data_IF_430841785638
#
_entry.id   IF_430841785638
#
_cell.length_a   1.000
_cell.length_b   1.000
_cell.length_c   1.000
_cell.angle_alpha   90.00
_cell.angle_beta   90.00
_cell.angle_gamma   90.00
#
_symmetry.space_group_name_H-M   'P 1'
#
loop_
_entity.id
_entity.type
_entity.pdbx_description
1 polymer ?
#
# COMPACT_ATOMS: atom_id res chain seq x y z
N UNK A 1 -72.90 -65.55 32.36
CA UNK A 1 -71.05 -66.10 32.61
C UNK A 1 -71.49 -66.67 31.64
N UNK A 2 -70.43 -66.88 30.96
CA UNK A 2 -68.83 -66.36 30.35
C UNK A 2 -69.07 -65.62 29.47
N UNK A 3 -68.32 -64.36 29.86
CA UNK A 3 -67.04 -63.75 28.80
C UNK A 3 -66.05 -64.52 28.78
N UNK A 4 -65.74 -65.47 27.41
CA UNK A 4 -64.27 -65.93 27.32
C UNK A 4 -64.45 -66.49 26.33
N UNK A 5 -63.71 -64.89 25.05
CA UNK A 5 -62.94 -65.25 24.10
C UNK A 5 -62.12 -64.24 24.35
N UNK A 6 -60.68 -64.75 24.37
CA UNK A 6 -59.57 -64.01 25.14
C UNK A 6 -58.93 -63.26 23.69
N UNK A 7 -58.53 -62.15 23.73
CA UNK A 7 -58.05 -61.76 22.60
C UNK A 7 -56.48 -61.73 21.78
N UNK A 8 -56.28 -63.25 22.41
CA UNK A 8 -54.96 -64.16 22.03
C UNK A 8 -54.38 -64.38 21.12
N UNK A 9 -55.85 -64.27 20.03
CA UNK A 9 -55.92 -65.60 18.85
C UNK A 9 -55.75 -64.20 17.59
N UNK A 10 -55.68 -62.95 17.86
CA UNK A 10 -54.56 -61.86 16.54
C UNK A 10 -53.59 -62.53 16.08
N UNK A 11 -52.92 -62.92 15.13
CA UNK A 11 -51.54 -63.10 14.97
C UNK A 11 -51.11 -62.00 14.82
N UNK A 12 -50.11 -61.22 15.26
CA UNK A 12 -49.59 -59.98 15.36
C UNK A 12 -49.37 -60.02 13.24
N UNK A 13 -50.65 -59.40 12.59
CA UNK A 13 -50.15 -58.81 11.08
C UNK A 13 -49.18 -58.10 11.25
N UNK A 14 -47.53 -58.36 10.88
CA UNK A 14 -46.67 -57.23 10.86
C UNK A 14 -47.39 -56.03 9.89
N UNK A 15 -47.54 -55.10 10.31
CA UNK A 15 -48.21 -53.92 9.71
C UNK A 15 -46.83 -53.50 9.30
N UNK A 16 -46.10 -53.91 8.24
CA UNK A 16 -44.86 -53.28 7.35
C UNK A 16 -45.03 -51.76 7.06
N UNK A 17 -44.94 -50.87 7.57
CA UNK A 17 -44.90 -49.42 7.37
C UNK A 17 -44.00 -49.32 6.30
N UNK A 18 -44.43 -49.41 5.29
CA UNK A 18 -43.71 -48.30 4.16
C UNK A 18 -43.52 -47.21 4.69
N UNK A 19 -42.29 -46.88 5.43
CA UNK A 19 -42.20 -45.09 5.39
C UNK A 19 -40.97 -45.01 3.72
N UNK A 20 -41.54 -44.48 2.91
CA UNK A 20 -40.72 -43.87 1.90
C UNK A 20 -39.87 -42.68 2.65
N UNK A 21 -38.67 -42.78 3.12
CA UNK A 21 -37.65 -41.96 3.02
C UNK A 21 -37.00 -41.35 1.97
N UNK A 22 -38.09 -40.24 1.08
CA UNK A 22 -37.17 -40.12 0.02
C UNK A 22 -36.26 -38.50 0.45
N UNK A 23 -35.08 -38.67 0.78
CA UNK A 23 -33.73 -38.09 1.33
C UNK A 23 -33.64 -37.54 -0.07
N UNK A 24 -34.43 -35.84 0.21
CA UNK A 24 -34.43 -35.10 -1.00
C UNK A 24 -32.72 -34.30 -1.04
N UNK A 25 -32.25 -34.71 -2.31
CA UNK A 25 -30.95 -33.88 -2.57
C UNK A 25 -30.67 -33.17 -2.28
N UNK A 26 -30.04 -32.86 -0.92
CA UNK A 26 -29.30 -31.43 -0.40
C UNK A 26 -29.03 -30.12 -1.10
N UNK A 27 -29.96 -29.09 -1.77
CA UNK A 27 -29.39 -27.96 -2.16
C UNK A 27 -28.94 -26.65 -1.88
N UNK A 28 -28.01 -25.81 -2.03
CA UNK A 28 -27.99 -24.57 -1.52
C UNK A 28 -27.74 -23.41 -2.49
N UNK A 29 -28.41 -22.24 -2.44
CA UNK A 29 -27.59 -21.21 -3.30
C UNK A 29 -26.02 -20.30 -2.43
N UNK A 30 -25.29 -20.26 -3.53
CA UNK A 30 -24.12 -19.55 -3.01
C UNK A 30 -24.05 -18.51 -3.42
N UNK A 31 -23.11 -17.38 -2.68
CA UNK A 31 -23.29 -16.24 -1.91
C UNK A 31 -21.40 -16.18 -2.06
N UNK A 32 -21.04 -15.16 -3.15
CA UNK A 32 -19.87 -15.14 -2.93
C UNK A 32 -19.46 -13.60 -2.31
N UNK A 33 -18.44 -13.74 -1.83
CA UNK A 33 -18.11 -12.02 -1.07
C UNK A 33 -16.64 -11.82 -1.47
N UNK A 34 -16.44 -10.71 -2.58
CA UNK A 34 -15.47 -10.03 -3.06
C UNK A 34 -14.90 -9.39 -1.51
N UNK A 35 -13.47 -9.77 -0.93
CA UNK A 35 -13.18 -8.90 0.27
C UNK A 35 -11.52 -8.48 -0.34
N UNK A 36 -11.16 -7.85 0.55
CA UNK A 36 -9.86 -7.15 0.62
C UNK A 36 -9.36 -8.31 1.88
N UNK A 37 -8.27 -8.66 1.44
CA UNK A 37 -7.35 -9.48 2.41
C UNK A 37 -6.56 -9.29 3.62
N UNK A 38 -6.28 -7.66 3.62
CA UNK A 38 -5.94 -6.78 4.78
C UNK A 38 -6.69 -6.48 5.60
N UNK A 39 -7.77 -5.64 5.18
CA UNK A 39 -9.00 -5.00 5.91
C UNK A 39 -10.03 -5.98 6.55
N UNK A 40 -10.97 -6.94 5.41
CA UNK A 40 -11.30 -7.76 5.63
C UNK A 40 -12.94 -7.33 4.93
N UNK A 41 -12.56 -5.74 4.28
CA UNK A 41 -14.25 -5.21 3.71
C UNK A 41 -14.47 -5.05 2.55
N UNK A 42 -15.47 -5.52 2.24
CA UNK A 42 -15.75 -5.61 0.82
C UNK A 42 -15.17 -5.09 -0.12
N UNK A 43 -14.98 -5.13 -1.38
CA UNK A 43 -14.58 -4.68 -2.62
C UNK A 43 -15.86 -4.32 -2.97
N UNK A 44 -16.41 -2.93 -3.26
CA UNK A 44 -17.12 -2.23 -3.62
C UNK A 44 -16.99 -1.51 -4.71
N UNK A 45 -15.67 -1.30 -5.33
CA UNK A 45 -15.48 -0.17 -6.35
C UNK A 45 -15.61 -0.74 -7.56
N UNK A 46 -15.02 -1.76 -7.90
CA UNK A 46 -14.44 -2.59 -8.93
C UNK A 46 -14.95 -4.28 -8.84
N UNK A 47 -15.77 -5.08 -9.62
CA UNK A 47 -16.26 -6.41 -9.33
C UNK A 47 -14.88 -7.63 -9.90
N UNK A 48 -15.69 -8.32 -9.11
CA UNK A 48 -14.71 -9.97 -9.81
C UNK A 48 -15.55 -10.19 -10.41
N UNK A 49 -14.85 -11.34 -11.19
CA UNK A 49 -15.18 -12.22 -12.30
C UNK A 49 -14.77 -13.80 -11.45
N UNK A 50 -16.10 -15.02 -11.43
CA UNK A 50 -16.19 -15.93 -11.06
C UNK A 50 -16.25 -16.91 -11.82
N UNK A 51 -15.28 -18.68 -11.82
CA UNK A 51 -16.17 -19.45 -12.68
C UNK A 51 -15.97 -20.87 -11.11
N UNK A 52 -17.07 -21.65 -11.57
CA UNK A 52 -16.78 -22.58 -10.34
C UNK A 52 -16.67 -23.80 -10.70
N UNK A 53 -15.95 -24.79 -10.50
CA UNK A 53 -15.65 -26.23 -10.80
C UNK A 53 -16.22 -27.16 -9.61
N UNK A 54 -16.99 -27.94 -9.92
CA UNK A 54 -17.47 -29.83 -9.35
C UNK A 54 -16.07 -30.20 -8.69
N UNK A 55 -16.81 -31.08 -8.47
CA UNK A 55 -15.36 -32.09 -7.85
C UNK A 55 -14.94 -32.53 -9.01
N UNK A 56 -15.49 -32.87 -10.20
CA UNK A 56 -14.72 -33.61 -11.31
C UNK A 56 -13.79 -32.52 -12.40
N UNK A 57 -13.86 -31.83 -11.61
CA UNK A 57 -13.42 -30.37 -12.56
C UNK A 57 -14.02 -29.85 -13.72
N UNK A 58 -15.41 -30.48 -13.71
CA UNK A 58 -16.38 -29.30 -14.83
C UNK A 58 -16.62 -28.24 -14.77
N UNK A 59 -16.72 -26.93 -15.57
CA UNK A 59 -17.34 -26.15 -15.36
C UNK A 59 -18.67 -26.26 -14.70
N UNK A 60 -19.21 -25.17 -13.44
CA UNK A 60 -20.46 -25.29 -13.70
C UNK A 60 -21.41 -24.30 -14.39
N UNK A 61 -22.41 -24.74 -15.22
CA UNK A 61 -23.25 -24.19 -16.02
C UNK A 61 -24.68 -24.02 -15.91
N UNK A 62 -24.58 -22.79 -15.65
CA UNK A 62 -26.51 -22.09 -14.91
C UNK A 62 -27.58 -21.82 -16.25
N UNK A 63 -28.62 -22.20 -16.09
CA UNK A 63 -29.63 -22.03 -17.34
C UNK A 63 -30.27 -21.79 -16.48
N UNK A 64 -30.92 -19.96 -17.00
CA UNK A 64 -31.93 -19.14 -16.69
C UNK A 64 -32.33 -18.21 -17.15
N UNK A 65 -33.55 -18.23 -17.83
CA UNK A 65 -34.26 -17.22 -18.64
C UNK A 65 -33.57 -17.37 -20.33
N UNK A 66 -33.78 -18.84 -20.69
CA UNK A 66 -32.84 -19.04 -22.00
C UNK A 66 -31.64 -18.99 -22.01
N UNK A 67 -30.81 -18.29 -21.28
CA UNK A 67 -29.68 -17.65 -21.15
C UNK A 67 -27.96 -18.86 -20.42
N UNK A 68 -27.40 -19.77 -20.93
CA UNK A 68 -26.58 -20.23 -19.95
C UNK A 68 -25.66 -19.03 -19.31
N UNK A 69 -25.24 -19.21 -18.05
CA UNK A 69 -24.16 -18.66 -17.64
C UNK A 69 -23.13 -19.52 -16.58
N UNK A 70 -21.80 -19.63 -17.00
CA UNK A 70 -20.88 -19.86 -16.37
C UNK A 70 -19.61 -19.07 -15.41
N UNK A 71 -19.73 -17.76 -15.76
CA UNK A 71 -19.32 -16.89 -15.40
C UNK A 71 -20.07 -15.57 -14.03
N UNK A 72 -19.99 -15.60 -13.09
CA UNK A 72 -20.29 -14.95 -12.07
C UNK A 72 -19.62 -13.89 -11.72
N UNK A 73 -20.33 -12.64 -11.33
CA UNK A 73 -19.43 -11.20 -11.23
C UNK A 73 -20.32 -10.19 -10.15
N UNK A 74 -19.69 -9.75 -9.12
CA UNK A 74 -19.77 -9.15 -7.80
C UNK A 74 -20.34 -7.86 -8.53
N UNK A 75 -21.20 -7.47 -8.08
CA UNK A 75 -21.89 -6.70 -7.99
C UNK A 75 -21.01 -4.97 -7.59
N UNK A 76 -20.82 -3.88 -8.39
CA UNK A 76 -19.56 -3.16 -7.87
C UNK A 76 -20.25 -1.42 -8.58
N UNK A 77 -19.51 -0.62 -7.89
CA UNK A 77 -20.15 0.69 -8.27
C UNK A 77 -19.57 1.42 -9.72
N UNK A 78 -18.43 0.63 -10.13
CA UNK A 78 -17.98 0.37 -11.83
C UNK A 78 -18.66 -0.66 -12.67
N UNK A 79 -18.97 -1.81 -11.80
CA UNK A 79 -20.08 -2.84 -12.59
C UNK A 79 -21.16 -3.25 -12.16
N UNK A 80 -22.74 -2.99 -12.43
CA UNK A 80 -23.35 -3.16 -12.15
C UNK A 80 -24.03 -4.09 -13.20
N UNK A 81 -24.34 -5.62 -11.74
CA UNK A 81 -25.06 -6.74 -12.71
C UNK A 81 -26.17 -7.25 -12.09
N UNK A 82 -26.81 -7.13 -11.15
CA UNK A 82 -28.25 -7.09 -10.66
C UNK A 82 -28.37 -5.92 -9.87
N UNK A 83 -29.74 -5.34 -10.47
CA UNK A 83 -30.07 -4.07 -9.72
C UNK A 83 -30.38 -4.72 -8.33
N UNK A 84 -30.19 -3.15 -7.55
CA UNK A 84 -30.43 -3.44 -6.17
C UNK A 84 -29.66 -4.57 -5.11
N UNK A 85 -28.76 -5.05 -5.64
CA UNK A 85 -27.93 -6.27 -5.13
C UNK A 85 -26.91 -6.07 -4.23
N UNK A 86 -26.11 -6.12 -3.28
CA UNK A 86 -25.33 -5.99 -2.78
C UNK A 86 -23.72 -5.82 -3.25
N UNK A 87 -23.36 -4.24 -3.08
CA UNK A 87 -21.78 -4.21 -3.76
C UNK A 87 -20.95 -5.00 -3.13
N UNK A 88 -20.04 -5.92 -3.48
CA UNK A 88 -19.07 -6.58 -3.70
C UNK A 88 -19.51 -7.97 -3.83
N UNK A 89 -20.61 -8.47 -4.00
CA UNK A 89 -21.24 -9.98 -3.80
C UNK A 89 -21.58 -10.18 -5.14
N UNK A 90 -21.96 -11.71 -5.27
CA UNK A 90 -22.43 -12.32 -6.53
C UNK A 90 -23.20 -13.50 -5.69
N UNK A 91 -24.77 -13.68 -5.96
CA UNK A 91 -25.38 -15.03 -5.95
C UNK A 91 -25.95 -15.21 -6.85
N UNK A 92 -25.59 -17.06 -7.11
CA UNK A 92 -25.77 -17.68 -8.00
C UNK A 92 -27.30 -17.80 -8.51
N UNK A 93 -27.58 -17.62 -9.37
CA UNK A 93 -29.25 -17.62 -9.85
C UNK A 93 -30.04 -18.97 -9.61
N UNK A 94 -29.60 -20.02 -10.09
CA UNK A 94 -29.74 -21.09 -9.38
C UNK A 94 -28.84 -22.16 -7.82
N UNK A 95 -29.76 -23.10 -7.22
CA UNK A 95 -28.61 -23.57 -6.29
C UNK A 95 -28.06 -24.36 -6.79
N UNK A 96 -26.68 -24.99 -6.28
CA UNK A 96 -25.97 -26.08 -5.91
C UNK A 96 -26.47 -27.37 -5.33
N UNK A 97 -25.96 -28.72 -5.81
CA UNK A 97 -26.32 -29.77 -5.15
C UNK A 97 -25.30 -29.99 -4.01
N UNK A 98 -25.56 -30.70 -3.23
CA UNK A 98 -24.56 -31.20 -2.08
C UNK A 98 -23.21 -31.92 -2.78
N UNK A 99 -22.03 -31.19 -2.39
CA UNK A 99 -20.88 -31.70 -3.39
C UNK A 99 -19.77 -30.65 -3.00
N UNK A 100 -18.56 -31.23 -3.19
CA UNK A 100 -17.65 -30.29 -3.27
C UNK A 100 -17.03 -29.46 -4.66
N UNK A 101 -16.47 -28.42 -4.46
CA UNK A 101 -16.52 -27.00 -4.95
C UNK A 101 -15.02 -26.31 -5.09
N UNK A 102 -14.73 -26.08 -5.97
CA UNK A 102 -14.03 -24.79 -6.28
C UNK A 102 -14.64 -23.58 -7.26
N UNK A 103 -13.39 -22.44 -6.62
CA UNK A 103 -13.90 -20.96 -7.32
C UNK A 103 -12.26 -20.80 -8.07
N UNK A 104 -12.45 -20.51 -8.97
CA UNK A 104 -11.44 -19.90 -9.88
C UNK A 104 -12.05 -18.08 -10.21
N UNK A 105 -11.02 -17.25 -9.53
CA UNK A 105 -10.93 -16.07 -10.21
C UNK A 105 -10.67 -15.88 -11.39
N UNK A 106 -11.56 -15.39 -12.27
CA UNK A 106 -11.43 -14.88 -13.61
C UNK A 106 -10.91 -13.50 -14.27
N UNK A 107 -11.70 -12.76 -13.74
CA UNK A 107 -11.06 -11.37 -13.55
C UNK A 107 -10.71 -11.20 -12.20
N UNK A 108 -9.71 -10.42 -11.83
CA UNK A 108 -9.20 -10.22 -10.84
C UNK A 108 -9.71 -8.04 -10.32
N UNK A 109 -10.18 -7.82 -9.43
CA UNK A 109 -10.86 -6.34 -9.30
C UNK A 109 -8.96 -5.65 -9.73
N UNK A 110 -9.51 -4.27 -10.12
CA UNK A 110 -8.31 -3.46 -10.63
C UNK A 110 -7.86 -2.81 -8.61
N UNK A 111 -6.76 -2.92 -8.82
CA UNK A 111 -5.76 -2.68 -7.42
C UNK A 111 -5.80 -3.97 -7.15
N UNK A 112 -5.98 -5.10 -7.11
CA UNK A 112 -6.08 -6.20 -6.36
C UNK A 112 -4.69 -7.35 -7.00
N UNK A 113 -4.12 -8.18 -6.25
CA UNK A 113 -3.21 -9.20 -7.19
C UNK A 113 -4.22 -10.46 -7.03
N UNK A 114 -3.54 -10.88 -8.34
CA UNK A 114 -4.60 -12.62 -8.49
C UNK A 114 -4.55 -13.40 -7.44
N UNK A 115 -5.07 -14.14 -7.65
CA UNK A 115 -5.08 -15.48 -6.44
C UNK A 115 -4.22 -16.61 -7.01
N UNK A 116 -3.59 -16.89 -5.92
CA UNK A 116 -2.33 -18.30 -6.53
C UNK A 116 -3.07 -19.75 -6.73
N UNK A 117 -4.73 -19.44 -6.16
CA UNK A 117 -4.86 -20.86 -5.45
C UNK A 117 -6.55 -20.60 -5.92
N UNK A 118 -7.27 -21.48 -6.31
CA UNK A 118 -8.55 -21.99 -6.24
C UNK A 118 -9.35 -21.85 -5.37
N UNK A 119 -10.24 -21.17 -4.85
CA UNK A 119 -11.24 -21.25 -3.42
C UNK A 119 -11.64 -22.43 -3.13
N UNK A 120 -11.34 -23.37 -2.40
CA UNK A 120 -12.49 -24.64 -2.45
C UNK A 120 -13.47 -24.30 -1.23
N UNK A 121 -14.95 -25.06 -1.85
CA UNK A 121 -15.87 -25.04 -0.76
C UNK A 121 -16.68 -26.46 -0.75
N UNK A 122 -17.78 -26.23 0.55
CA UNK A 122 -18.05 -27.91 0.29
C UNK A 122 -19.54 -27.76 0.76
N UNK A 123 -20.82 -27.94 -0.12
CA UNK A 123 -22.35 -27.75 0.28
C UNK A 123 -22.49 -29.44 0.79
N UNK A 124 -22.93 -29.45 2.25
CA UNK A 124 -23.52 -30.14 2.81
C UNK A 124 -24.67 -30.00 3.63
N UNK A 125 -25.31 -30.79 3.95
CA UNK A 125 -27.00 -30.83 4.67
C UNK A 125 -26.75 -30.29 5.98
N UNK A 126 -26.56 -29.29 6.32
CA UNK A 126 -26.57 -28.73 7.76
C UNK A 126 -27.05 -27.52 8.30
N UNK A 127 -27.15 -28.00 9.35
CA UNK A 127 -28.13 -26.00 10.18
C UNK A 127 -27.07 -25.02 10.20
N UNK A 128 -26.12 -24.98 9.56
CA UNK A 128 -25.82 -23.74 9.78
C UNK A 128 -25.65 -22.82 8.48
N UNK A 129 -26.52 -23.07 7.95
CA UNK A 129 -26.15 -21.76 6.43
C UNK A 129 -27.08 -20.72 6.87
N UNK A 130 -26.41 -19.55 6.47
CA UNK A 130 -27.77 -18.65 6.29
C UNK A 130 -29.02 -18.75 5.70
N UNK A 131 -30.32 -18.44 6.07
CA UNK A 131 -31.13 -18.38 5.30
C UNK A 131 -31.95 -17.29 4.68
N UNK A 132 -32.36 -17.01 3.29
CA UNK A 132 -33.27 -15.95 3.20
C UNK A 132 -34.27 -15.67 3.33
N UNK A 133 -35.10 -14.62 3.06
CA UNK A 133 -36.75 -14.25 3.38
C UNK A 133 -37.15 -15.53 3.41
N UNK A 134 -37.58 -16.73 2.24
CA UNK A 134 -37.97 -17.92 2.00
C UNK A 134 -37.73 -18.97 3.13
N UNK A 135 -36.78 -18.86 3.82
CA UNK A 135 -35.92 -20.19 4.51
C UNK A 135 -34.99 -20.53 3.56
N UNK A 136 -34.57 -20.85 2.70
CA UNK A 136 -34.00 -21.07 1.92
C UNK A 136 -32.64 -21.02 2.39
N UNK A 137 -31.20 -22.50 1.97
CA UNK A 137 -30.20 -22.10 2.80
C UNK A 137 -29.27 -21.51 1.71
N UNK A 138 -28.62 -20.34 2.46
CA UNK A 138 -27.55 -20.10 1.10
C UNK A 138 -25.95 -20.29 1.92
N UNK A 139 -25.16 -20.56 1.39
CA UNK A 139 -23.82 -20.78 1.57
C UNK A 139 -22.93 -19.38 1.20
N UNK A 140 -22.08 -19.06 2.10
CA UNK A 140 -21.72 -17.74 1.60
C UNK A 140 -20.15 -18.37 1.47
N UNK A 141 -19.20 -18.17 0.68
CA UNK A 141 -18.40 -18.24 0.07
C UNK A 141 -17.02 -16.43 0.48
N UNK A 142 -16.08 -16.36 1.21
CA UNK A 142 -15.10 -15.26 0.91
C UNK A 142 -14.31 -15.84 0.17
N UNK A 143 -13.81 -14.65 -0.72
CA UNK A 143 -13.11 -14.85 -1.21
C UNK A 143 -11.98 -13.52 -1.45
N UNK A 144 -10.93 -13.88 -1.29
CA UNK A 144 -9.63 -12.73 -0.54
C UNK A 144 -8.81 -12.46 -1.68
N UNK A 145 -8.34 -10.88 -1.99
CA UNK A 145 -7.42 -10.66 -2.55
C UNK A 145 -6.54 -9.50 -1.89
N UNK A 146 -5.34 -9.63 -1.84
CA UNK A 146 -4.11 -8.70 -1.57
C UNK A 146 -4.18 -7.45 -2.07
N UNK A 147 -3.83 -6.47 -1.95
CA UNK A 147 -3.75 -4.93 -2.49
C UNK A 147 -1.74 -5.11 -2.71
N UNK A 148 -1.26 -5.18 -4.22
CA UNK A 148 0.07 -4.65 -4.23
C UNK A 148 0.47 -3.47 -3.15
N UNK A 149 1.82 -3.50 -2.34
CA UNK A 149 2.31 -1.73 -2.21
C UNK A 149 3.23 -1.34 -2.67
N UNK A 150 3.67 0.07 -2.67
CA UNK A 150 4.41 0.62 -2.74
C UNK A 150 5.74 0.69 -1.47
N UNK A 151 6.66 0.85 -1.90
CA UNK A 151 7.88 0.97 -1.59
C UNK A 151 9.12 1.78 -1.77
N UNK A 152 9.75 2.54 -0.97
CA UNK A 152 10.71 3.80 -1.64
C UNK A 152 12.14 3.34 -0.84
N UNK A 153 12.91 3.19 -1.55
CA UNK A 153 14.47 2.84 -1.31
C UNK A 153 15.37 4.18 -1.36
N UNK A 154 15.96 5.22 -0.27
CA UNK A 154 16.85 6.45 -0.45
C UNK A 154 17.55 6.13 0.05
N UNK A 155 18.54 6.67 -0.74
CA UNK A 155 19.77 6.52 0.01
C UNK A 155 20.53 8.18 -0.30
N UNK A 156 21.23 8.37 0.50
CA UNK A 156 21.97 9.67 1.04
C UNK A 156 23.10 9.90 1.46
N UNK A 157 24.06 10.73 0.13
CA UNK A 157 25.84 10.88 0.60
C UNK A 157 26.12 12.34 0.68
N UNK A 158 27.00 11.98 0.77
CA UNK A 158 27.89 13.28 0.60
C UNK A 158 28.51 13.59 -1.02
N UNK A 159 28.21 14.73 -1.66
CA UNK A 159 28.69 14.97 -2.79
C UNK A 159 29.84 14.52 -3.44
N UNK A 160 30.93 15.10 -2.84
CA UNK A 160 32.48 14.92 -2.85
C UNK A 160 33.04 13.67 -2.41
N UNK A 161 32.80 13.26 -1.36
CA UNK A 161 33.29 12.45 -0.42
C UNK A 161 32.63 10.79 -0.53
N UNK A 162 30.85 11.17 -1.12
CA UNK A 162 30.63 9.56 -1.23
C UNK A 162 30.03 8.86 0.40
N UNK A 163 30.43 9.55 1.13
CA UNK A 163 30.00 9.14 2.51
C UNK A 163 28.82 9.06 2.68
N UNK A 164 28.29 8.45 3.52
CA UNK A 164 26.85 8.15 3.94
C UNK A 164 26.33 9.19 4.76
N UNK A 165 25.20 9.98 4.79
CA UNK A 165 24.92 11.01 5.58
C UNK A 165 23.46 10.54 6.36
N UNK A 166 23.54 10.14 7.76
CA UNK A 166 22.50 9.90 8.63
C UNK A 166 21.76 10.69 9.27
N UNK A 167 20.62 10.49 9.45
CA UNK A 167 19.62 11.83 10.19
C UNK A 167 18.89 13.41 9.24
N UNK A 168 19.46 12.99 8.14
CA UNK A 168 18.69 13.59 7.44
C UNK A 168 17.33 13.61 6.89
N UNK A 169 16.05 14.77 6.91
CA UNK A 169 14.78 14.26 7.60
C UNK A 169 13.97 14.63 5.80
N UNK A 170 13.07 13.56 5.42
CA UNK A 170 12.40 13.79 4.86
C UNK A 170 10.88 13.55 5.05
N UNK A 171 10.34 14.60 3.90
CA UNK A 171 8.56 14.55 3.91
C UNK A 171 8.09 13.93 2.26
N UNK A 172 7.43 12.73 2.89
CA UNK A 172 6.52 12.51 1.27
C UNK A 172 5.00 12.87 1.53
N UNK A 173 4.54 13.65 0.63
CA UNK A 173 3.44 14.20 0.06
C UNK A 173 2.72 13.52 -0.85
N UNK A 174 1.22 13.83 -1.06
CA UNK A 174 0.71 12.82 -2.15
C UNK A 174 0.44 14.00 -3.32
N UNK A 175 0.72 13.49 -4.07
CA UNK A 175 0.84 14.86 -5.52
C UNK A 175 -0.23 14.97 -5.97
N UNK A 176 -1.24 13.89 -5.89
CA UNK A 176 -3.05 13.67 -6.57
C UNK A 176 -3.54 12.72 -5.00
N UNK A 177 -4.81 13.44 -5.76
CA UNK A 177 -5.81 12.36 -4.73
C UNK A 177 -5.57 11.19 -4.96
N UNK A 178 -5.31 10.35 -3.48
CA UNK A 178 -5.20 9.27 -3.72
C UNK A 178 -6.81 8.08 -3.17
N UNK A 179 -7.14 7.26 -4.00
CA UNK A 179 -8.15 6.27 -3.54
C UNK A 179 -8.02 5.10 -3.44
N UNK A 180 -8.81 4.77 -2.34
CA UNK A 180 -9.48 3.20 -2.09
C UNK A 180 -9.72 2.56 -3.32
N UNK A 181 -8.76 1.57 -3.50
CA UNK A 181 -9.29 0.47 -4.48
C UNK A 181 -10.10 -0.19 -4.28
N UNK A 182 -10.38 -0.10 -2.98
CA UNK A 182 -11.36 -0.98 -2.22
C UNK A 182 -13.13 -0.57 -2.69
N UNK A 183 -13.36 0.73 -2.02
CA UNK A 183 -15.04 1.10 -2.10
C UNK A 183 -14.29 2.81 -2.92
N UNK A 184 -13.45 3.25 -3.40
CA UNK A 184 -13.24 4.37 -3.72
C UNK A 184 -13.26 5.70 -3.15
N UNK A 185 -13.00 5.58 -1.93
CA UNK A 185 -12.94 6.45 -0.70
C UNK A 185 -11.32 7.16 -1.02
N UNK A 186 -11.04 8.31 -0.68
CA UNK A 186 -10.16 9.19 -0.62
C UNK A 186 -9.24 8.87 0.73
N UNK A 187 -7.92 8.85 0.05
CA UNK A 187 -7.29 7.84 1.44
C UNK A 187 -6.24 9.39 1.71
N UNK A 188 -5.50 9.96 0.85
CA UNK A 188 -4.68 11.28 0.81
C UNK A 188 -5.16 12.35 -0.30
N UNK A 189 -5.42 13.18 0.28
CA UNK A 189 -5.59 14.28 -0.58
C UNK A 189 -4.56 14.94 -1.50
N UNK A 190 -4.69 15.42 -2.02
CA UNK A 190 -3.40 15.89 -3.25
C UNK A 190 -2.82 17.64 -2.02
N UNK A 191 -1.73 17.32 -1.67
CA UNK A 191 -0.88 17.74 -0.61
C UNK A 191 -0.28 17.62 0.60
N UNK A 192 -1.06 16.80 1.02
CA UNK A 192 -1.37 16.01 2.31
C UNK A 192 0.10 14.83 2.39
N UNK A 193 0.53 14.99 3.78
CA UNK A 193 1.59 14.33 4.32
C UNK A 193 1.30 13.11 4.40
N UNK A 194 1.60 12.13 3.59
CA UNK A 194 1.72 10.97 4.00
C UNK A 194 2.81 10.15 4.81
N UNK A 195 3.90 10.63 4.62
CA UNK A 195 5.15 10.32 5.60
C UNK A 195 6.09 10.73 6.01
N UNK A 196 6.55 11.33 7.22
CA UNK A 196 8.14 11.31 7.61
C UNK A 196 9.00 10.58 8.13
N UNK A 197 10.27 10.97 7.45
CA UNK A 197 11.05 9.67 8.17
C UNK A 197 12.72 10.91 8.02
N UNK A 198 13.53 9.87 8.37
CA UNK A 198 14.88 10.53 8.65
C UNK A 198 16.23 9.15 8.24
N UNK A 199 17.52 9.96 7.31
CA UNK A 199 17.92 8.27 7.21
C UNK A 199 18.65 7.73 8.50
N UNK A 200 18.88 6.74 8.11
CA UNK A 200 19.65 5.63 8.92
C UNK A 200 21.03 5.89 9.36
N UNK A 201 21.63 5.24 9.73
CA UNK A 201 23.38 5.19 9.86
C UNK A 201 24.24 5.04 8.93
N UNK A 202 23.60 4.36 7.72
CA UNK A 202 23.77 3.88 6.61
C UNK A 202 23.54 5.49 5.15
N UNK A 203 22.95 5.99 5.61
CA UNK A 203 22.03 7.00 4.19
C UNK A 203 21.22 6.46 3.83
N UNK A 204 20.22 5.65 4.52
CA UNK A 204 19.22 4.91 4.31
C UNK A 204 18.02 5.47 4.81
N UNK A 205 17.30 5.51 3.50
CA UNK A 205 15.66 6.33 4.16
C UNK A 205 14.68 5.06 3.46
N UNK A 206 13.91 4.04 4.61
CA UNK A 206 13.07 3.04 3.66
C UNK A 206 11.48 4.04 3.79
N UNK A 207 10.44 4.22 3.29
CA UNK A 207 9.17 4.41 3.29
C UNK A 207 8.57 3.15 2.79
N UNK A 208 7.63 2.64 3.52
CA UNK A 208 6.65 1.11 3.08
C UNK A 208 5.44 1.54 2.91
N UNK A 209 4.82 0.10 2.55
CA UNK A 209 3.20 0.09 3.02
C UNK A 209 2.23 1.12 2.14
N UNK A 210 3.28 1.27 1.25
CA UNK A 210 2.48 3.14 0.58
C UNK A 210 1.16 2.01 -0.40
N UNK A 211 0.41 2.67 -0.83
CA UNK A 211 -0.60 2.79 -2.04
C UNK A 211 -0.45 3.28 -3.30
N UNK A 212 -0.81 2.97 -4.73
CA UNK A 212 -0.58 3.18 -5.98
C UNK A 212 -1.15 4.48 -6.01
N UNK A 213 -0.30 5.40 -6.40
CA UNK A 213 -0.87 6.54 -6.47
C UNK A 213 0.55 7.45 -6.87
N UNK A 214 0.48 8.82 -7.48
CA UNK A 214 1.78 9.84 -7.33
C UNK A 214 2.09 10.58 -6.10
N UNK A 215 3.42 10.52 -5.67
CA UNK A 215 3.74 11.33 -4.43
C UNK A 215 4.88 12.48 -4.79
N UNK A 216 5.14 13.12 -3.70
CA UNK A 216 6.86 14.08 -4.07
C UNK A 216 7.14 13.79 -2.77
N UNK A 217 8.82 13.44 -2.98
CA UNK A 217 9.86 13.34 -1.83
C UNK A 217 10.34 14.17 -1.66
N UNK A 218 10.74 15.05 -0.73
CA UNK A 218 11.24 16.35 -0.68
C UNK A 218 12.11 16.22 0.53
N UNK A 219 13.76 16.88 0.82
CA UNK A 219 14.22 16.89 1.93
C UNK A 219 13.51 18.08 2.71
N UNK A 220 13.62 17.84 3.73
CA UNK A 220 13.28 19.36 5.00
C UNK A 220 14.23 19.68 6.00
N UNK A 221 14.89 18.81 5.80
CA UNK A 221 16.64 19.25 6.75
C UNK A 221 17.59 18.13 6.64
N UNK A 222 18.80 19.04 6.67
CA UNK A 222 20.45 17.90 6.39
C UNK A 222 20.47 18.51 7.87
N UNK A 223 21.88 17.74 7.65
CA UNK A 223 22.79 18.08 8.55
C UNK A 223 23.48 19.45 8.96
N UNK A 224 23.80 19.55 9.79
CA UNK A 224 24.53 21.16 9.75
C UNK A 224 25.95 21.15 8.87
N UNK A 225 26.27 22.01 7.93
CA UNK A 225 27.46 22.49 7.34
C UNK A 225 26.99 21.79 5.82
N UNK A 226 25.59 21.48 5.57
CA UNK A 226 25.05 20.95 4.37
C UNK A 226 24.40 21.81 4.03
N UNK A 227 24.30 21.81 2.41
CA UNK A 227 23.00 22.84 2.32
C UNK A 227 21.76 21.94 1.75
N UNK A 228 20.59 22.22 2.25
CA UNK A 228 19.51 21.62 2.24
C UNK A 228 19.10 21.53 0.97
N UNK A 229 18.34 20.14 0.16
CA UNK A 229 18.41 20.40 -1.06
C UNK A 229 16.74 20.67 -1.48
N UNK A 230 16.61 21.92 -2.35
CA UNK A 230 15.64 22.30 -2.74
C UNK A 230 14.45 21.17 -3.95
N UNK A 231 15.10 20.18 -4.31
CA UNK A 231 14.87 19.55 -5.25
C UNK A 231 13.62 18.39 -4.85
N UNK A 232 12.28 18.67 -5.77
CA UNK A 232 11.76 17.58 -5.47
C UNK A 232 11.71 16.12 -5.94
N UNK A 233 11.34 15.03 -5.57
CA UNK A 233 11.65 13.53 -6.18
C UNK A 233 10.00 13.50 -6.73
N UNK A 234 9.63 13.17 -7.92
CA UNK A 234 8.77 12.61 -7.83
C UNK A 234 8.70 10.89 -8.06
N UNK A 235 7.65 10.53 -7.42
CA UNK A 235 7.30 9.00 -6.95
C UNK A 235 6.63 8.71 -7.87
N UNK A 236 6.23 7.77 -8.57
CA UNK A 236 5.00 7.07 -9.34
C UNK A 236 4.65 5.73 -8.86
N UNK A 237 3.99 5.52 -8.19
CA UNK A 237 3.94 3.86 -7.87
C UNK A 237 2.71 3.35 -8.97
N UNK A 238 2.97 2.89 -9.63
CA UNK A 238 1.67 1.81 -10.55
C UNK A 238 1.80 0.68 -10.54
N UNK A 239 0.65 -0.59 -9.86
CA UNK A 239 0.36 -1.89 -10.65
C UNK A 239 0.60 -2.45 -11.65
N UNK A 240 1.60 -2.82 -12.49
CA UNK A 240 1.98 -3.29 -13.71
C UNK A 240 1.24 -4.58 -14.24
N UNK A 241 1.04 -5.41 -13.29
CA UNK A 241 0.69 -6.44 -13.13
C UNK A 241 -0.30 -7.06 -11.83
N UNK A 242 -0.91 -8.43 -11.99
CA UNK A 242 -1.14 -9.10 -11.24
C UNK A 242 -0.83 -9.64 -9.86
N UNK A 243 0.41 -9.57 -10.05
CA UNK A 243 1.87 -10.67 -9.28
C UNK A 243 2.14 -10.14 -8.24
N UNK A 244 2.92 -8.68 -8.92
CA UNK A 244 3.92 -8.32 -8.13
C UNK A 244 3.61 -7.74 -6.96
N UNK A 245 3.86 -8.30 -6.16
CA UNK A 245 3.41 -7.94 -3.92
C UNK A 245 4.09 -6.36 -3.62
N UNK A 246 4.83 -6.48 -3.85
CA UNK A 246 5.39 -4.95 -3.59
C UNK A 246 6.10 -4.33 -4.74
N UNK A 247 6.12 -2.96 -5.28
CA UNK A 247 6.98 -2.33 -6.29
C UNK A 247 7.35 -0.96 -5.39
N UNK A 248 8.88 -1.66 -5.83
CA UNK A 248 9.98 -0.99 -5.23
C UNK A 248 10.75 0.85 -5.79
N UNK A 249 10.56 1.22 -5.46
CA UNK A 249 10.84 2.93 -6.12
C UNK A 249 12.65 3.61 -5.70
N UNK A 250 14.21 3.15 -6.39
CA UNK A 250 14.62 3.51 -5.65
C UNK A 250 15.67 4.69 -5.63
N UNK A 251 16.19 5.57 -4.92
CA UNK A 251 16.68 7.17 -5.21
C UNK A 251 17.81 7.26 -4.75
N UNK A 252 19.42 7.62 -5.55
CA UNK A 252 19.84 7.99 -4.57
C UNK A 252 20.34 9.39 -4.69
N UNK A 253 20.99 10.25 -3.56
CA UNK A 253 20.60 11.71 -3.64
C UNK A 253 21.53 12.01 -2.82
N UNK A 254 22.32 13.19 -3.34
CA UNK A 254 23.49 13.81 -2.44
C UNK A 254 23.36 15.55 -1.67
N UNK A 255 24.11 15.63 -0.88
CA UNK A 255 23.64 16.96 -0.53
C UNK A 255 25.30 17.54 -0.70
N UNK A 256 26.13 19.19 -0.49
CA UNK A 256 26.92 19.84 -0.95
C UNK A 256 27.07 20.24 0.60
N UNK A 257 28.15 19.97 0.74
CA UNK A 257 29.17 20.59 2.16
C UNK A 257 29.44 21.91 1.38
N UNK A 258 29.15 23.21 1.27
CA UNK A 258 29.64 24.46 0.95
C UNK A 258 31.09 24.77 1.48
N UNK A 259 32.52 25.17 0.63
CA UNK A 259 33.04 25.64 1.33
C UNK A 259 34.30 26.47 0.44
N UNK A 260 34.33 27.53 0.66
CA UNK A 260 35.24 28.90 0.13
C UNK A 260 36.57 28.85 0.88
N UNK A 261 36.97 29.53 0.19
CA UNK A 261 38.87 29.61 0.26
C UNK A 261 38.93 31.63 0.14
N UNK A 262 39.22 32.20 0.90
CA UNK A 262 39.60 33.54 0.41
C UNK A 262 41.09 34.17 0.81
N UNK A 263 41.86 34.69 -0.35
CA UNK A 263 43.20 34.84 -0.56
C UNK A 263 43.13 36.04 -0.25
N UNK A 264 44.03 36.19 0.61
CA UNK A 264 44.05 37.94 0.79
C UNK A 264 45.87 38.09 0.59
N UNK A 265 46.20 38.89 -0.18
CA UNK A 265 47.69 39.23 -0.10
C UNK A 265 48.54 40.59 0.08
N UNK A 266 49.06 40.79 0.76
CA UNK A 266 49.20 41.95 1.26
C UNK A 266 50.91 42.29 0.51
N UNK A 267 50.86 43.25 -0.57
CA UNK A 267 51.89 43.78 -0.55
C UNK A 267 52.39 45.33 -0.39
N UNK A 268 53.56 45.63 -0.51
CA UNK A 268 54.02 46.59 -0.35
C UNK A 268 53.48 47.54 -1.78
N UNK A 269 53.26 48.98 -1.77
CA UNK A 269 52.46 50.06 -2.54
C UNK A 269 53.53 49.81 -3.67
N UNK A 270 54.87 50.27 -3.41
CA UNK A 270 56.11 50.58 -4.21
C UNK A 270 56.76 49.83 -4.98
N UNK A 271 57.24 48.54 -4.11
CA UNK A 271 57.95 47.46 -4.22
C UNK A 271 57.46 46.62 -4.76
N UNK A 272 55.85 46.17 -4.65
CA UNK A 272 55.42 45.27 -4.50
C UNK A 272 55.92 44.16 -3.27
N UNK A 273 56.99 44.04 -2.58
CA UNK A 273 57.30 42.91 -1.62
C UNK A 273 55.96 42.84 -1.13
N UNK A 274 56.07 41.31 -0.64
CA UNK A 274 55.01 40.73 0.14
C UNK A 274 55.48 41.31 1.74
N UNK A 275 54.64 41.17 2.25
CA UNK A 275 54.43 42.31 4.16
C UNK A 275 54.11 41.19 4.58
N UNK A 276 54.68 40.92 6.00
CA UNK A 276 54.22 39.88 6.48
C UNK A 276 53.72 40.41 7.88
N UNK A 277 53.33 39.42 9.17
CA UNK A 277 53.10 40.50 10.53
C UNK A 277 51.98 41.14 10.47
N UNK A 278 50.91 41.51 9.16
CA UNK A 278 49.53 42.04 8.96
C UNK A 278 48.23 41.04 9.52
N UNK A 279 47.50 41.35 10.81
CA UNK A 279 46.40 41.10 11.07
C UNK A 279 45.67 41.26 10.42
N UNK A 280 44.38 40.41 9.66
CA UNK A 280 43.61 41.07 9.17
C UNK A 280 42.09 40.01 9.32
N UNK A 281 40.85 40.43 10.08
CA UNK A 281 40.17 40.10 10.54
C UNK A 281 38.71 40.25 9.28
N UNK A 282 38.20 39.10 8.93
CA UNK A 282 37.05 38.69 8.61
C UNK A 282 36.09 38.67 9.36
N UNK A 283 34.90 39.64 9.09
CA UNK A 283 33.81 39.91 9.67
C UNK A 283 32.25 40.22 8.45
N UNK A 284 31.39 39.22 9.32
CA UNK A 284 30.19 39.30 8.81
C UNK A 284 29.41 40.99 8.03
N UNK A 285 29.42 40.32 7.16
CA UNK A 285 28.66 42.08 6.65
C UNK A 285 27.24 41.90 6.95
N UNK A 286 26.46 40.82 6.91
CA UNK A 286 24.99 41.18 7.37
C UNK A 286 25.15 39.65 8.61
N UNK A 287 24.13 39.48 8.74
CA UNK A 287 23.58 38.39 9.65
C UNK A 287 23.36 37.43 8.56
N UNK A 288 24.01 36.08 9.24
CA UNK A 288 24.45 34.40 8.15
C UNK A 288 24.13 33.61 8.82
N UNK A 289 23.10 32.65 8.73
CA UNK A 289 22.23 31.89 8.93
C UNK A 289 22.32 30.54 8.00
N UNK A 290 21.96 29.52 8.79
CA UNK A 290 22.70 28.25 8.27
C UNK A 290 21.44 27.57 7.12
N UNK A 291 21.89 26.66 6.34
CA UNK A 291 21.39 26.51 4.65
C UNK A 291 20.93 24.79 4.75
N UNK A 292 21.17 24.64 6.68
CA UNK A 292 20.57 23.03 6.52
C UNK A 292 19.00 23.26 6.78
N UNK A 293 18.22 23.86 7.14
CA UNK A 293 17.13 23.99 6.57
C UNK A 293 16.85 24.58 8.15
N UNK A 294 17.45 24.67 9.34
CA UNK A 294 16.79 25.30 10.82
C UNK A 294 17.09 26.85 10.71
N UNK A 295 17.92 27.39 9.79
CA UNK A 295 17.95 28.65 9.85
C UNK A 295 17.99 29.64 10.96
N UNK A 296 19.11 28.95 11.58
CA UNK A 296 20.33 28.96 12.68
C UNK A 296 21.38 30.32 12.52
N UNK A 297 21.36 31.12 13.20
CA UNK A 297 21.55 32.20 13.15
C UNK A 297 23.66 32.02 13.63
N UNK A 298 24.30 32.39 12.42
CA UNK A 298 25.61 31.63 12.57
C UNK A 298 26.95 33.00 13.22
N UNK A 299 26.65 33.87 12.45
CA UNK A 299 27.13 35.13 12.37
C UNK A 299 26.15 36.40 12.77
N UNK A 300 25.98 37.10 13.59
CA UNK A 300 25.34 38.45 13.75
C UNK A 300 26.41 39.29 12.83
N UNK A 301 25.30 40.30 11.96
CA UNK A 301 26.44 41.61 11.04
C UNK A 301 27.51 41.97 12.17
N UNK A 302 28.19 41.92 11.58
CA UNK A 302 29.78 43.03 12.29
C UNK A 302 30.35 41.85 13.17
N UNK A 303 30.30 40.60 13.39
CA UNK A 303 30.73 39.58 14.42
C UNK A 303 32.39 39.00 13.26
N UNK A 304 33.34 38.61 14.19
CA UNK A 304 34.39 38.22 13.42
C UNK A 304 33.88 37.00 13.34
N UNK A 305 34.27 36.34 11.71
CA UNK A 305 34.12 35.43 11.33
C UNK A 305 36.00 34.49 11.74
N UNK A 306 36.84 34.98 11.17
CA UNK A 306 37.97 34.33 10.96
C UNK A 306 39.36 35.62 11.46
N UNK A 307 40.17 35.37 12.35
CA UNK A 307 41.38 36.21 12.17
C UNK A 307 42.65 35.32 12.30
N UNK A 308 43.41 36.29 11.84
CA UNK A 308 44.87 35.59 11.68
C UNK A 308 45.71 36.62 11.26
N UNK A 309 47.00 36.40 11.76
CA UNK A 309 48.84 37.33 11.02
C UNK A 309 48.93 36.35 9.54
N UNK A 310 49.18 37.49 8.62
CA UNK A 310 49.93 36.96 7.58
C UNK A 310 51.14 36.56 7.65
N UNK A 311 51.36 35.65 7.18
CA UNK A 311 52.69 34.82 6.44
C UNK A 311 53.36 35.35 5.18
N UNK A 312 53.95 35.16 4.88
CA UNK A 312 54.71 36.15 3.73
C UNK A 312 54.58 36.67 2.66
N UNK A 313 53.56 37.37 3.05
CA UNK A 313 52.16 38.69 3.19
C UNK A 313 51.24 37.86 2.21
N UNK A 314 50.84 36.51 3.10
CA UNK A 314 49.47 35.77 2.46
C UNK A 314 48.72 35.24 3.63
N UNK A 315 47.26 35.91 3.39
CA UNK A 315 46.30 35.25 4.86
C UNK A 315 45.08 34.55 3.82
N UNK A 316 45.29 33.27 3.87
CA UNK A 316 44.70 32.36 3.54
C UNK A 316 43.17 31.73 5.05
N UNK A 317 42.18 31.59 4.18
CA UNK A 317 41.62 31.22 5.05
C UNK A 317 40.53 29.89 4.97
N UNK A 318 40.39 28.77 5.73
CA UNK A 318 39.76 27.48 5.19
C UNK A 318 38.85 27.67 5.93
N UNK A 319 37.74 28.28 5.75
CA UNK A 319 36.49 28.57 6.16
C UNK A 319 35.25 27.14 5.83
N UNK A 320 35.26 26.42 6.51
CA UNK A 320 34.20 25.36 6.30
C UNK A 320 33.08 26.37 6.91
N UNK A 321 32.24 26.83 5.51
CA UNK A 321 31.22 27.85 6.23
C UNK A 321 30.22 27.56 5.28
N UNK A 322 29.22 27.71 5.26
CA UNK A 322 27.85 28.34 4.81
C UNK A 322 28.43 29.83 4.26
N UNK A 323 28.89 29.99 3.18
CA UNK A 323 29.31 31.10 2.53
C UNK A 323 27.90 31.79 1.16
#
# INVERSE_FOLDING_TARGET
ISVTDDYSEYKDVEQVKRINVNNRPFSSQLKIIKLDAESGKKVTLNGASFKIKDSKGNYVVQKFGGKKYDTFTTNSKSVVTVKDAEEGTVTLPLQLDAGDYSIEEVETPKGFLQLEQSVKFTITNTRDYDKDEDEDPILTVKVKNAQPKGKIVLTKTDKATNEALADVEYELTAKENIYSAVDGSLRYAKGATVAKGKTDANGKLVIDSLFMGKYELKETLTNEGYVLSEKVHQINLEQKDLTTKEYIITKNVTNIAPYGEIHVQKRDRDTLENLSGVTFQLTAKEDIYSLDGRNTLLYKKGDAVSMDISENGYYVTNELGEI
#
